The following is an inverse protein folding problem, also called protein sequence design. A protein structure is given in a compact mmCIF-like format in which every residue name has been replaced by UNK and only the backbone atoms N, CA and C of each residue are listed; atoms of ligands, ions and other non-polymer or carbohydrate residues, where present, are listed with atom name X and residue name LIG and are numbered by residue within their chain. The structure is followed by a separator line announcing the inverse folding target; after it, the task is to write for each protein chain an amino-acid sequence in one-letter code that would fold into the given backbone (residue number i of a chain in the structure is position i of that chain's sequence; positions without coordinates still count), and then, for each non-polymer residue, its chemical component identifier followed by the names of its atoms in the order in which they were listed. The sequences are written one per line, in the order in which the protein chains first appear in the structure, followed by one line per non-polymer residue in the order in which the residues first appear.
data_IF_382068290802
#
_entry.id   IF_382068290802
#
_cell.length_a   1.000
_cell.length_b   1.000
_cell.length_c   1.000
_cell.angle_alpha   90.00
_cell.angle_beta   90.00
_cell.angle_gamma   90.00
#
_symmetry.space_group_name_H-M   'P 1'
#
loop_
_entity.id
_entity.type
_entity.pdbx_description
1 polymer ?
#
# COMPACT_ATOMS: atom_id res chain seq x y z
N UNK A 1 21.90 10.71 26.72
CA UNK A 1 20.90 10.25 25.16
C UNK A 1 21.89 9.31 24.12
N UNK A 2 21.21 8.10 24.37
CA UNK A 2 21.64 7.36 23.02
C UNK A 2 20.80 7.38 21.97
N UNK A 3 21.36 7.46 21.41
CA UNK A 3 20.78 7.82 20.07
C UNK A 3 21.82 6.95 18.82
N UNK A 4 20.90 6.18 18.01
CA UNK A 4 21.26 5.63 16.90
C UNK A 4 20.83 6.03 15.68
N UNK A 5 22.26 6.09 15.14
CA UNK A 5 22.42 6.95 13.57
C UNK A 5 21.85 6.18 12.30
N UNK A 6 21.20 6.68 11.14
CA UNK A 6 21.07 5.74 10.12
C UNK A 6 21.28 6.46 9.20
N UNK A 7 21.63 5.46 8.18
CA UNK A 7 21.96 6.32 6.92
C UNK A 7 21.08 6.08 5.90
N UNK A 8 20.39 7.38 5.22
CA UNK A 8 18.86 7.49 4.50
C UNK A 8 19.18 6.80 3.60
N UNK A 9 19.95 6.19 2.93
CA UNK A 9 20.10 5.44 1.70
C UNK A 9 19.82 3.83 1.29
N UNK A 10 21.02 3.45 2.59
CA UNK A 10 21.64 2.43 2.89
C UNK A 10 20.50 1.52 3.74
N UNK A 11 19.90 2.32 4.41
CA UNK A 11 19.13 2.20 6.15
C UNK A 11 20.45 1.26 6.99
N UNK A 12 21.41 1.50 6.80
CA UNK A 12 22.52 1.30 8.00
C UNK A 12 22.81 1.72 9.11
N UNK A 13 22.46 1.05 10.22
CA UNK A 13 22.42 2.05 11.85
C UNK A 13 23.87 1.99 12.20
N UNK A 14 24.25 3.38 12.57
CA UNK A 14 25.42 3.31 13.22
C UNK A 14 25.81 4.43 14.78
N UNK A 15 26.62 3.61 15.27
CA UNK A 15 26.94 3.98 16.78
C UNK A 15 27.13 5.54 17.06
N UNK A 16 27.19 6.33 16.29
CA UNK A 16 27.30 7.77 16.47
C UNK A 16 27.37 8.63 15.53
N UNK A 17 27.63 10.00 15.49
CA UNK A 17 27.47 10.54 14.14
C UNK A 17 28.69 10.73 13.12
N UNK A 18 30.14 10.73 14.06
CA UNK A 18 31.24 10.36 13.06
C UNK A 18 31.16 9.23 12.03
N UNK A 19 30.67 8.39 12.78
CA UNK A 19 30.63 6.62 11.81
C UNK A 19 29.53 6.95 10.70
N UNK A 20 28.49 7.72 11.10
CA UNK A 20 27.36 8.03 9.85
C UNK A 20 28.01 8.87 8.39
N UNK A 21 28.70 10.17 8.99
CA UNK A 21 29.55 10.83 8.39
C UNK A 21 30.77 10.14 7.74
N UNK A 22 31.32 9.36 8.20
CA UNK A 22 32.72 8.42 7.11
C UNK A 22 31.95 7.26 6.82
N UNK A 23 30.38 7.23 7.11
CA UNK A 23 30.14 6.29 6.33
C UNK A 23 29.09 6.97 5.08
N UNK A 24 28.52 8.08 5.02
CA UNK A 24 28.20 8.25 4.02
C UNK A 24 28.88 9.33 2.98
N UNK A 25 30.30 9.38 3.04
CA UNK A 25 31.58 9.60 2.30
C UNK A 25 31.99 8.50 1.66
N UNK A 26 31.54 7.25 1.84
CA UNK A 26 31.91 6.29 1.38
C UNK A 26 30.48 5.25 0.50
N UNK A 27 29.59 5.84 0.95
CA UNK A 27 27.87 4.74 0.40
C UNK A 27 28.00 5.16 -0.76
N UNK A 28 27.99 3.94 -1.91
CA UNK A 28 27.60 4.16 -3.37
C UNK A 28 26.10 4.24 -3.27
N UNK A 29 25.28 3.67 -2.71
CA UNK A 29 24.11 3.83 -2.75
C UNK A 29 23.45 5.51 -2.10
N UNK A 30 22.46 5.58 -3.52
CA UNK A 30 21.44 6.54 -3.18
C UNK A 30 20.03 6.63 -3.54
N UNK A 31 19.61 5.44 -3.71
CA UNK A 31 18.14 4.84 -4.03
C UNK A 31 18.59 3.77 -3.52
N UNK A 32 17.13 3.43 -3.20
CA UNK A 32 16.66 1.56 -3.03
C UNK A 32 17.11 1.01 -3.90
N UNK A 33 17.96 -0.60 -3.16
CA UNK A 33 18.29 -1.68 -4.32
C UNK A 33 17.48 -2.41 -5.13
N UNK A 34 16.74 -1.69 -6.01
CA UNK A 34 15.53 -2.50 -6.69
C UNK A 34 15.88 -2.24 -7.78
N UNK A 35 14.57 -2.81 -8.65
CA UNK A 35 14.02 -2.07 -9.84
C UNK A 35 12.90 -1.11 -9.43
N UNK A 36 13.29 0.49 -9.86
CA UNK A 36 12.12 1.25 -10.08
C UNK A 36 10.53 1.13 -10.89
N UNK A 37 9.74 0.55 -10.74
CA UNK A 37 8.60 -0.30 -11.11
C UNK A 37 7.30 0.87 -11.22
N UNK A 38 7.68 2.28 -10.54
CA UNK A 38 6.82 3.66 -10.67
C UNK A 38 7.79 4.88 -10.31
N UNK A 39 7.64 5.25 -11.49
CA UNK A 39 8.32 7.57 -11.56
C UNK A 39 7.01 8.02 -11.68
N UNK A 40 6.39 8.98 -10.93
CA UNK A 40 5.88 10.77 -11.24
C UNK A 40 6.52 11.55 -10.38
N UNK A 41 6.88 12.43 -11.29
CA UNK A 41 6.74 13.30 -10.66
C UNK A 41 8.16 13.40 -9.68
N UNK A 42 8.35 13.49 -8.44
CA UNK A 42 9.25 13.15 -7.51
C UNK A 42 8.65 12.08 -6.53
N UNK A 43 7.98 11.54 -7.25
CA UNK A 43 7.98 10.23 -6.22
C UNK A 43 8.23 9.12 -7.18
N UNK A 44 9.03 7.68 -6.70
CA UNK A 44 9.24 6.92 -6.94
C UNK A 44 8.92 5.54 -6.05
N UNK A 45 8.82 4.68 -6.94
CA UNK A 45 8.54 3.20 -5.75
C UNK A 45 9.26 1.89 -6.72
N UNK A 46 9.83 1.32 -5.70
CA UNK A 46 11.04 0.42 -5.60
C UNK A 46 10.69 -0.81 -5.47
N UNK A 47 10.86 -1.97 -6.29
CA UNK A 47 10.68 -3.22 -6.31
C UNK A 47 11.90 -4.06 -5.89
N UNK A 48 11.61 -4.40 -4.58
CA UNK A 48 13.39 -4.87 -4.01
C UNK A 48 12.96 -6.53 -3.67
N UNK A 49 13.57 -7.71 -4.09
CA UNK A 49 13.69 -9.04 -3.81
C UNK A 49 14.50 -8.85 -2.21
N UNK A 50 14.05 -9.27 -1.24
CA UNK A 50 14.56 -9.74 -0.17
C UNK A 50 15.67 -11.18 -0.14
N UNK A 51 15.44 -11.71 -1.19
CA UNK A 51 16.90 -12.52 -1.65
C UNK A 51 17.95 -12.49 -1.87
N UNK A 52 17.79 -11.45 -2.60
CA UNK A 52 18.90 -10.93 -3.33
C UNK A 52 19.25 -9.67 -2.87
N UNK A 53 18.72 -8.47 -2.15
CA UNK A 53 18.95 -7.72 -1.03
C UNK A 53 19.08 -7.76 0.10
N UNK A 54 19.36 -8.89 0.88
CA UNK A 54 19.43 -9.53 2.33
C UNK A 54 19.64 -8.13 3.04
N UNK A 55 20.83 -7.41 3.00
CA UNK A 55 21.11 -6.38 3.51
C UNK A 55 20.31 -5.48 3.85
N UNK A 56 20.07 -4.72 3.19
CA UNK A 56 19.39 -3.73 2.77
C UNK A 56 17.42 -4.02 3.52
N UNK A 57 16.80 -4.73 3.43
CA UNK A 57 15.69 -5.50 3.84
C UNK A 57 15.77 -5.69 5.04
N UNK A 58 16.90 -6.29 5.55
CA UNK A 58 16.65 -6.61 6.99
C UNK A 58 17.43 -5.20 7.80
N UNK A 59 18.03 -4.22 7.47
CA UNK A 59 18.33 -3.08 7.87
C UNK A 59 16.65 -2.06 7.33
N UNK A 60 15.97 -2.33 6.91
CA UNK A 60 14.93 -1.80 6.31
C UNK A 60 13.71 -2.69 7.83
N UNK A 61 13.97 -3.73 7.70
CA UNK A 61 12.99 -4.01 8.41
C UNK A 61 13.54 -4.24 10.34
N UNK A 62 14.32 -3.85 11.09
CA UNK A 62 14.78 -3.31 11.99
C UNK A 62 14.29 -1.62 12.26
N UNK A 63 14.36 -1.34 11.38
CA UNK A 63 13.89 0.67 11.21
C UNK A 63 12.58 0.33 11.39
N UNK A 64 11.85 -0.61 10.98
CA UNK A 64 10.29 -0.93 10.96
C UNK A 64 9.85 -1.32 11.90
N UNK A 65 10.43 -2.45 12.70
CA UNK A 65 10.20 -2.49 14.27
C UNK A 65 10.24 -1.99 15.29
N UNK A 66 10.86 -0.69 15.08
CA UNK A 66 10.63 0.38 15.86
C UNK A 66 9.24 1.18 15.83
N UNK A 67 8.80 0.99 14.72
CA UNK A 67 7.26 1.56 14.89
C UNK A 67 6.25 0.22 14.83
N UNK A 68 6.30 -0.86 14.34
CA UNK A 68 5.69 -1.57 14.52
C UNK A 68 5.58 -2.83 15.37
N UNK A 69 4.45 -2.79 16.48
CA UNK A 69 4.60 -3.75 17.58
C UNK A 69 4.69 -4.98 17.34
N UNK A 70 4.03 -5.54 16.27
CA UNK A 70 3.90 -7.12 15.69
C UNK A 70 4.41 -7.76 14.34
N UNK A 71 5.53 -6.95 14.12
CA UNK A 71 6.59 -7.26 12.94
C UNK A 71 7.38 -8.28 14.12
N UNK A 72 7.30 -9.77 13.65
CA UNK A 72 7.80 -10.62 14.11
C UNK A 72 9.15 -11.17 12.89
N UNK A 73 8.96 -11.29 11.50
CA UNK A 73 10.06 -11.13 11.25
C UNK A 73 11.21 -10.04 10.36
N UNK A 74 11.96 -10.48 10.53
CA UNK A 74 13.21 -9.19 10.33
C UNK A 74 14.78 -9.91 9.75
N UNK A 75 14.69 -11.22 10.01
CA UNK A 75 16.33 -11.71 9.33
C UNK A 75 16.05 -12.74 8.26
N UNK A 76 14.69 -13.45 8.26
CA UNK A 76 14.51 -14.36 7.21
C UNK A 76 13.61 -13.73 6.04
N UNK A 77 14.15 -13.20 5.25
CA UNK A 77 13.70 -12.20 4.11
C UNK A 77 13.61 -12.50 2.81
N UNK A 78 13.87 -13.74 2.40
CA UNK A 78 14.20 -14.84 1.05
C UNK A 78 12.44 -14.71 0.95
N UNK A 79 11.62 -14.76 1.70
CA UNK A 79 10.20 -15.33 0.84
C UNK A 79 9.56 -14.13 0.92
N UNK A 80 10.03 -12.56 0.56
CA UNK A 80 9.53 -11.32 1.07
C UNK A 80 10.11 -10.96 -0.38
N UNK A 81 8.83 -9.86 -0.77
CA UNK A 81 9.66 -8.86 -1.54
C UNK A 81 9.22 -7.49 -1.13
N UNK A 82 9.69 -6.33 -1.11
CA UNK A 82 9.76 -4.55 -0.03
C UNK A 82 9.22 -3.94 -1.51
N UNK A 83 8.55 -3.37 -1.62
CA UNK A 83 7.49 -2.05 -2.09
C UNK A 83 7.90 -0.55 -1.85
N UNK A 84 8.94 -0.14 -1.83
CA UNK A 84 10.02 0.88 -1.13
C UNK A 84 9.19 2.57 -1.93
N UNK A 85 8.00 3.22 -1.33
CA UNK A 85 8.32 4.55 -1.45
C UNK A 85 9.35 5.77 -1.04
N UNK A 86 9.89 6.42 -1.94
CA UNK A 86 10.64 7.42 -1.83
C UNK A 86 10.29 8.60 -2.35
N UNK A 87 10.55 9.88 -1.71
CA UNK A 87 10.58 10.58 -2.49
C UNK A 87 12.04 11.67 -3.23
N UNK A 88 12.34 11.98 -4.63
CA UNK A 88 12.96 12.46 -5.71
C UNK A 88 13.33 14.04 -5.34
N UNK A 89 14.72 14.43 -5.01
CA UNK A 89 15.37 15.65 -4.96
C UNK A 89 16.92 15.61 -5.60
N UNK A 90 17.38 16.78 -5.35
CA UNK A 90 18.57 16.88 -6.17
C UNK A 90 19.85 16.13 -5.21
N UNK A 91 19.46 15.60 -3.94
CA UNK A 91 20.19 14.91 -2.97
C UNK A 91 20.48 13.02 -3.56
N UNK A 92 18.66 12.90 -4.01
CA UNK A 92 19.01 11.52 -4.51
C UNK A 92 17.15 11.00 -4.08
N UNK A 93 17.27 9.78 -3.78
CA UNK A 93 16.03 9.25 -3.20
C UNK A 93 16.23 9.15 -1.32
N UNK A 94 15.12 9.93 -0.96
CA UNK A 94 14.41 9.76 0.12
C UNK A 94 13.45 8.97 0.58
N UNK A 95 13.95 7.57 1.44
CA UNK A 95 13.25 6.86 1.70
C UNK A 95 11.69 7.41 2.95
N UNK A 96 10.52 7.00 2.45
CA UNK A 96 9.53 7.27 3.03
C UNK A 96 8.26 6.48 3.82
N UNK A 97 8.77 5.49 2.97
CA UNK A 97 7.79 4.48 3.89
C UNK A 97 7.61 3.13 2.25
N UNK A 98 7.39 1.29 3.22
CA UNK A 98 6.78 1.11 2.01
C UNK A 98 5.77 0.01 2.70
N UNK A 99 5.84 -0.70 2.16
CA UNK A 99 4.80 -2.48 2.23
C UNK A 99 6.08 -3.47 1.93
N UNK A 100 5.54 -4.65 2.41
CA UNK A 100 6.31 -6.05 1.76
C UNK A 100 5.16 -7.08 1.10
N UNK A 101 4.92 -8.29 0.72
CA UNK A 101 4.46 -8.51 0.08
C UNK A 101 5.10 -10.15 0.11
N UNK A 102 4.88 -11.30 0.47
CA UNK A 102 5.08 -12.38 0.27
C UNK A 102 5.24 -13.28 -0.83
N UNK A 103 6.36 -14.04 -1.60
CA UNK A 103 5.93 -14.27 -2.94
C UNK A 103 5.06 -14.95 -3.00
N UNK A 104 4.71 -15.89 -2.27
CA UNK A 104 3.78 -16.76 -2.18
C UNK A 104 2.81 -17.27 -0.66
N UNK A 105 1.79 -16.81 -0.85
CA UNK A 105 0.93 -16.28 0.52
C UNK A 105 0.01 -17.39 1.13
N UNK A 106 -0.53 -18.54 1.59
CA UNK A 106 -1.01 -19.22 1.62
C UNK A 106 -2.57 -18.66 2.10
N UNK A 107 -2.70 -17.51 2.40
CA UNK A 107 -3.95 -17.10 2.96
C UNK A 107 -4.13 -15.63 1.70
N UNK A 108 -3.10 -15.75 0.38
CA UNK A 108 -3.26 -14.62 -0.37
C UNK A 108 -3.94 -13.56 -0.07
N UNK A 109 -2.21 -13.05 0.85
CA UNK A 109 -1.97 -11.92 1.71
C UNK A 109 -1.58 -11.08 0.68
N UNK A 110 -2.24 -9.75 0.18
CA UNK A 110 -1.22 -8.92 -0.95
C UNK A 110 -0.52 -7.91 -0.50
N UNK A 111 -0.61 -7.72 0.98
CA UNK A 111 0.69 -6.85 1.88
C UNK A 111 0.56 -7.29 3.35
N UNK A 112 1.76 -7.56 3.96
CA UNK A 112 2.04 -8.31 5.16
C UNK A 112 2.61 -6.97 6.42
N UNK A 113 3.33 -6.44 6.12
CA UNK A 113 4.05 -5.02 7.09
C UNK A 113 3.96 -3.99 6.09
N UNK A 114 3.53 -2.49 6.45
CA UNK A 114 3.06 -1.06 5.90
C UNK A 114 3.71 -0.51 6.88
N UNK A 115 4.66 0.54 6.64
CA UNK A 115 4.78 1.22 7.02
C UNK A 115 5.06 2.75 6.35
N UNK A 116 4.69 4.21 6.99
CA UNK A 116 5.12 5.20 6.53
C UNK A 116 5.63 5.68 7.90
N UNK A 117 7.46 6.47 7.46
CA UNK A 117 8.08 6.91 8.35
C UNK A 117 7.12 8.50 9.49
N UNK A 118 7.20 8.19 10.23
CA UNK A 118 6.53 9.41 11.60
C UNK A 118 6.42 10.84 10.78
N UNK A 119 7.61 11.08 10.45
CA UNK A 119 8.00 12.38 9.53
C UNK A 119 7.21 12.65 8.20
N UNK A 120 6.94 11.54 7.41
CA UNK A 120 6.03 11.69 6.50
C UNK A 120 4.57 11.35 6.67
N UNK A 121 4.18 10.86 7.82
CA UNK A 121 2.98 10.58 8.17
C UNK A 121 1.51 11.77 7.68
N UNK A 122 0.49 11.26 7.34
CA UNK A 122 -0.65 12.14 7.28
C UNK A 122 -0.34 13.26 5.99
N UNK A 123 0.11 12.52 4.74
CA UNK A 123 0.96 13.10 3.30
C UNK A 123 0.09 12.08 2.35
N UNK A 124 -0.51 11.39 2.37
CA UNK A 124 -1.46 10.41 1.61
C UNK A 124 -0.08 9.33 1.18
N UNK A 125 1.33 9.01 1.73
CA UNK A 125 1.69 7.96 1.11
C UNK A 125 1.35 6.52 1.79
N UNK A 126 0.97 6.60 3.11
CA UNK A 126 0.53 5.31 3.04
C UNK A 126 -1.24 4.70 1.94
N UNK A 127 -1.77 5.56 1.59
CA UNK A 127 -2.78 5.34 1.12
C UNK A 127 -2.50 4.84 -0.46
N UNK A 128 -1.47 5.50 -1.00
CA UNK A 128 -0.93 5.36 -2.09
C UNK A 128 -0.28 3.30 -1.90
N UNK A 129 0.61 3.67 -1.29
CA UNK A 129 1.11 2.32 -0.75
C UNK A 129 -0.02 1.02 -0.52
N UNK A 130 -1.23 1.38 -0.49
CA UNK A 130 -2.13 0.28 -0.16
C UNK A 130 -3.08 0.54 -1.38
N UNK A 131 -3.01 1.65 -2.65
CA UNK A 131 -3.54 1.34 -3.72
C UNK A 131 -2.43 0.87 -4.31
N UNK A 132 -0.89 0.75 -4.32
CA UNK A 132 -0.16 0.06 -5.27
C UNK A 132 -0.45 -1.41 -4.49
N UNK A 133 -0.76 -1.87 -3.78
CA UNK A 133 -0.85 -3.33 -3.12
C UNK A 133 -2.03 -4.02 -3.62
N UNK A 134 -3.70 -3.46 -4.17
CA UNK A 134 -4.76 -3.93 -4.38
C UNK A 134 -4.45 -3.86 -6.28
N UNK A 135 -3.49 -2.17 -6.76
CA UNK A 135 -3.37 -2.73 -8.09
C UNK A 135 -2.48 -3.69 -8.82
N UNK A 136 -1.18 -4.10 -7.72
CA UNK A 136 -0.52 -5.57 -8.01
C UNK A 136 -1.22 -6.92 -7.79
N UNK A 137 -2.63 -6.98 -6.58
CA UNK A 137 -3.71 -8.12 -6.58
C UNK A 137 -4.80 -7.99 -8.00
N UNK A 138 -4.48 -6.76 -8.99
CA UNK A 138 -5.40 -6.91 -9.80
C UNK A 138 -4.85 -7.18 -11.02
N UNK A 139 -3.66 -6.67 -11.30
CA UNK A 139 -2.45 -7.51 -12.60
C UNK A 139 -1.96 -8.92 -12.57
N UNK A 140 -2.09 -9.53 -11.17
CA UNK A 140 -1.90 -10.70 -10.94
C UNK A 140 -3.07 -11.33 -10.43
N UNK A 141 -4.55 -11.05 -11.29
CA UNK A 141 -6.09 -11.15 -11.02
C UNK A 141 -6.29 -12.02 -9.60
N UNK A 142 -5.81 -11.41 -8.72
CA UNK A 142 -6.23 -11.72 -7.29
C UNK A 142 -7.38 -10.93 -6.76
N UNK A 143 -7.61 -11.69 -5.68
CA UNK A 143 -8.20 -10.77 -4.83
C UNK A 143 -7.35 -10.55 -3.43
N UNK A 144 -7.00 -9.56 -2.80
CA UNK A 144 -6.21 -8.90 -2.25
C UNK A 144 -6.66 -8.45 -0.77
N UNK A 145 -5.80 -9.58 0.40
CA UNK A 145 -6.48 -8.81 2.00
C UNK A 145 -5.01 -8.43 2.34
N UNK A 146 -4.94 -7.65 3.56
CA UNK A 146 -3.38 -7.41 4.36
C UNK A 146 -3.59 -8.03 5.64
N UNK A 147 -2.28 -8.60 6.14
CA UNK A 147 -1.82 -9.69 6.88
C UNK A 147 -2.88 -9.09 8.33
N UNK A 148 -2.90 -10.05 9.24
CA UNK A 148 -4.22 -9.94 10.32
C UNK A 148 -3.20 -10.14 11.37
N UNK A 149 -2.87 -8.98 12.66
CA UNK A 149 -3.22 -8.30 13.24
C UNK A 149 -3.37 -6.65 12.35
N UNK A 150 -4.45 -5.93 12.27
CA UNK A 150 -3.71 -4.44 12.15
C UNK A 150 -3.29 -4.01 13.59
N UNK A 151 -2.69 -2.88 12.86
CA UNK A 151 -2.11 -2.02 13.73
C UNK A 151 -3.54 -0.62 13.90
N UNK A 152 -4.45 -0.15 14.77
CA UNK A 152 -5.28 0.95 15.00
C UNK A 152 -5.14 1.97 13.69
N UNK A 153 -3.92 2.68 13.24
CA UNK A 153 -3.47 3.39 12.05
C UNK A 153 -3.46 2.89 11.08
N UNK A 154 -3.08 1.40 10.90
CA UNK A 154 -3.29 0.49 9.39
C UNK A 154 -5.51 0.27 9.07
N UNK A 155 -5.71 -0.12 10.50
CA UNK A 155 -7.44 0.16 10.33
C UNK A 155 -7.72 1.04 9.72
N UNK A 156 -7.55 2.23 10.13
CA UNK A 156 -8.44 3.37 10.20
C UNK A 156 -8.15 4.05 8.44
N UNK A 157 -6.69 3.68 7.89
CA UNK A 157 -5.73 3.72 6.62
C UNK A 157 -6.44 2.46 5.78
N UNK A 158 -6.90 1.92 6.34
CA UNK A 158 -7.38 0.63 5.19
C UNK A 158 -8.79 1.07 5.04
N UNK A 159 -9.96 0.79 6.16
CA UNK A 159 -11.74 1.33 6.47
C UNK A 159 -11.47 3.27 5.26
N UNK A 160 -10.52 4.14 5.09
CA UNK A 160 -10.58 4.76 4.73
C UNK A 160 -10.57 4.69 2.84
N UNK A 161 -9.36 3.94 2.79
CA UNK A 161 -9.26 3.33 1.51
C UNK A 161 -10.33 2.51 0.70
N UNK A 162 -10.91 1.40 1.59
CA UNK A 162 -11.73 0.68 0.88
C UNK A 162 -13.32 1.10 0.90
N UNK A 163 -13.62 2.03 1.75
CA UNK A 163 -14.47 3.03 1.87
C UNK A 163 -14.62 3.73 0.26
N UNK A 164 -13.76 4.24 -0.24
CA UNK A 164 -13.51 5.29 -1.37
C UNK A 164 -13.78 4.79 -2.39
N UNK A 165 -12.80 3.32 -2.37
CA UNK A 165 -12.24 2.62 -4.00
C UNK A 165 -13.70 2.11 -3.69
N UNK A 166 -14.79 1.84 -3.28
CA UNK A 166 -15.81 0.98 -3.34
C UNK A 166 -16.96 2.01 -3.78
N UNK A 167 -17.10 3.34 -3.36
CA UNK A 167 -18.10 4.48 -3.77
C UNK A 167 -17.37 4.83 -5.02
N UNK A 168 -15.74 4.85 -5.50
CA UNK A 168 -15.81 5.59 -6.66
C UNK A 168 -16.25 4.35 -7.55
N UNK A 169 -16.54 2.89 -7.54
CA UNK A 169 -16.29 2.24 -8.37
C UNK A 169 -18.23 2.01 -8.57
N UNK A 170 -18.65 2.38 -7.81
CA UNK A 170 -20.23 2.49 -7.68
C UNK A 170 -20.67 4.05 -8.22
N UNK A 171 -20.00 4.99 -8.13
CA UNK A 171 -20.49 6.36 -8.62
C UNK A 171 -20.36 6.46 -10.26
N UNK A 172 -18.82 5.31 -10.69
CA UNK A 172 -18.38 5.57 -11.81
C UNK A 172 -19.72 4.26 -12.55
N UNK A 173 -20.21 3.24 -11.92
CA UNK A 173 -21.14 2.66 -13.04
C UNK A 173 -22.32 3.75 -12.87
N UNK A 174 -23.10 4.36 -11.52
CA UNK A 174 -24.21 4.98 -11.78
C UNK A 174 -23.93 6.21 -12.71
N UNK A 175 -22.49 6.83 -12.91
CA UNK A 175 -22.37 8.11 -14.26
C UNK A 175 -22.65 7.53 -15.51
N UNK A 176 -22.33 6.06 -15.87
CA UNK A 176 -22.19 5.22 -17.04
C UNK A 176 -23.50 4.75 -17.82
N UNK A 177 -24.19 4.87 -16.69
CA UNK A 177 -25.63 4.11 -16.97
C UNK A 177 -26.78 4.92 -17.38
N UNK A 178 -27.37 5.02 -18.10
CA UNK A 178 -28.44 5.35 -19.17
C UNK A 178 -29.45 5.08 -18.00
N UNK A 179 -29.47 4.06 -17.17
CA UNK A 179 -30.79 3.65 -16.59
C UNK A 179 -30.96 4.64 -15.32
N UNK A 180 -32.69 4.66 -15.06
CA UNK A 180 -32.89 5.70 -13.72
C UNK A 180 -32.49 4.94 -12.27
N UNK A 181 -32.14 3.41 -12.31
CA UNK A 181 -31.64 3.18 -11.21
C UNK A 181 -30.81 1.98 -11.35
N UNK A 182 -29.51 2.47 -11.91
CA UNK A 182 -28.20 1.38 -12.04
C UNK A 182 -27.67 0.73 -11.13
N UNK A 183 -28.18 -0.64 -11.45
CA UNK A 183 -27.77 -2.03 -10.59
C UNK A 183 -25.75 -2.48 -10.31
N UNK A 184 -25.51 -2.82 -9.54
CA UNK A 184 -24.13 -3.07 -9.26
C UNK A 184 -24.10 -3.97 -8.50
N UNK A 185 -23.43 -5.42 -8.56
CA UNK A 185 -23.76 -6.73 -7.98
C UNK A 185 -21.99 -6.73 -6.59
N UNK A 186 -22.04 -6.93 -5.72
CA UNK A 186 -20.83 -7.44 -4.81
C UNK A 186 -19.91 -7.89 -5.58
N UNK A 187 -20.24 -8.79 -6.09
CA UNK A 187 -18.53 -9.34 -7.06
C UNK A 187 -18.42 -8.35 -8.39
N UNK A 188 -19.40 -7.15 -8.72
CA UNK A 188 -18.85 -6.64 -10.03
C UNK A 188 -17.82 -5.47 -8.96
N UNK A 189 -18.16 -5.06 -7.45
CA UNK A 189 -17.03 -4.07 -6.68
C UNK A 189 -15.82 -5.09 -6.36
N UNK A 190 -15.73 -6.25 -6.68
CA UNK A 190 -14.80 -7.21 -6.32
C UNK A 190 -14.07 -7.13 -6.95
N UNK A 191 -14.27 -7.28 -8.49
CA UNK A 191 -13.59 -7.10 -10.08
C UNK A 191 -13.21 -6.12 -9.86
N UNK A 192 -13.52 -4.87 -9.91
CA UNK A 192 -13.06 -3.68 -9.91
C UNK A 192 -12.02 -2.87 -9.13
N UNK A 193 -12.22 -3.81 -7.97
CA UNK A 193 -11.22 -3.46 -6.90
C UNK A 193 -10.19 -4.21 -6.41
N UNK A 194 -10.43 -5.20 -6.69
CA UNK A 194 -9.83 -6.68 -6.01
C UNK A 194 -9.42 -6.53 -4.61
N UNK A 195 -10.80 -6.30 -4.03
CA UNK A 195 -10.92 -6.48 -2.37
C UNK A 195 -11.87 -7.21 -2.32
N UNK A 196 -11.51 -7.88 -1.23
CA UNK A 196 -12.17 -9.24 -1.08
C UNK A 196 -13.53 -8.97 -0.53
N UNK A 197 -14.93 -10.22 -0.69
CA UNK A 197 -15.96 -10.35 -1.01
C UNK A 197 -16.51 -9.67 0.87
N UNK A 198 -15.22 -10.09 1.85
CA UNK A 198 -15.89 -10.07 3.11
C UNK A 198 -15.45 -9.11 3.50
N UNK A 199 -14.71 -7.96 3.07
CA UNK A 199 -14.23 -6.53 3.37
C UNK A 199 -15.30 -5.41 2.50
N UNK A 200 -15.49 -5.73 0.94
CA UNK A 200 -16.58 -5.39 0.57
C UNK A 200 -17.99 -5.24 1.36
N UNK A 201 -18.29 -6.30 1.62
CA UNK A 201 -19.51 -6.69 2.72
C UNK A 201 -19.73 -6.05 3.37
N UNK A 202 -18.37 -6.07 4.70
CA UNK A 202 -18.52 -5.51 5.95
C UNK A 202 -18.34 -4.02 5.63
N UNK A 203 -17.69 -3.64 4.88
CA UNK A 203 -17.43 -1.67 4.45
C UNK A 203 -19.20 -1.05 3.94
N UNK A 204 -19.82 -1.91 2.99
CA UNK A 204 -20.96 -1.24 2.92
C UNK A 204 -22.28 -1.78 3.41
N UNK A 205 -21.82 -2.51 4.27
CA UNK A 205 -22.43 -2.57 5.77
C UNK A 205 -22.16 -1.00 6.22
N UNK A 206 -20.53 -1.00 7.28
CA UNK A 206 -20.31 0.19 7.60
C UNK A 206 -20.88 1.54 6.95
N UNK A 207 -21.14 2.23 5.91
CA UNK A 207 -21.98 3.10 4.85
C UNK A 207 -22.85 2.86 4.83
N UNK A 208 -23.90 1.75 5.83
CA UNK A 208 -25.26 1.89 5.35
C UNK A 208 -25.87 1.67 4.01
N UNK A 209 -24.87 1.44 3.16
CA UNK A 209 -25.40 1.00 1.93
C UNK A 209 -25.90 -0.29 1.42
N UNK A 210 -25.97 -1.31 2.24
CA UNK A 210 -26.37 -2.78 1.81
C UNK A 210 -27.91 -2.68 2.27
N UNK A 211 -29.10 -2.56 1.54
CA UNK A 211 -30.25 -3.36 1.68
C UNK A 211 -30.79 -4.91 1.55
N UNK A 212 -31.58 -5.32 2.16
CA UNK A 212 -32.38 -6.84 2.03
C UNK A 212 -34.09 -6.11 1.39
N UNK A 213 -34.01 -6.51 0.11
CA UNK A 213 -35.25 -6.01 -0.43
C UNK A 213 -35.80 -7.34 -1.65
N UNK A 214 -37.11 -7.50 -1.31
CA UNK A 214 -37.60 -8.85 -2.32
C UNK A 214 -36.46 -10.22 -2.64
N UNK A 215 -35.95 -10.70 -1.04
CA UNK A 215 -34.98 -11.87 -1.80
C UNK A 215 -33.55 -11.32 -1.91
N UNK A 216 -33.28 -9.95 -2.10
CA UNK A 216 -31.82 -9.96 -2.96
C UNK A 216 -31.47 -9.14 -2.01
N UNK A 217 -29.64 -8.80 -1.93
CA UNK A 217 -29.11 -7.61 -1.43
C UNK A 217 -29.30 -6.41 -2.54
N UNK A 218 -29.69 -5.27 -2.34
CA UNK A 218 -29.68 -3.82 -3.01
C UNK A 218 -28.84 -3.02 -2.52
N UNK A 219 -28.08 -1.90 -3.20
CA UNK A 219 -27.14 -1.20 -2.79
C UNK A 219 -28.13 0.18 -2.75
N UNK A 220 -28.12 0.99 -1.95
CA UNK A 220 -28.86 1.92 -1.81
C UNK A 220 -28.26 3.20 -1.85
N UNK A 221 -27.26 4.69 -2.26
CA UNK A 221 -26.84 5.22 -1.77
C UNK A 221 -27.23 6.47 -1.70
N UNK A 222 -27.48 6.77 -0.04
CA UNK A 222 -27.51 7.72 0.82
C UNK A 222 -26.73 9.16 0.73
N UNK A 223 -27.57 10.57 1.08
CA UNK A 223 -26.82 11.67 0.60
C UNK A 223 -25.67 11.20 1.76
N UNK A 224 -25.63 11.18 2.85
CA UNK A 224 -24.38 11.14 3.73
C UNK A 224 -23.01 10.54 2.97
N UNK A 225 -23.82 9.40 1.80
CA UNK A 225 -22.29 8.85 1.80
C UNK A 225 -21.70 9.28 0.43
N UNK A 226 -22.51 10.27 -0.06
CA UNK A 226 -22.36 10.78 -1.22
C UNK A 226 -21.59 11.89 -1.01
N UNK A 227 -22.16 13.08 0.00
CA UNK A 227 -21.37 14.24 0.37
C UNK A 227 -20.07 13.63 1.14
N UNK A 228 -19.74 12.55 1.96
CA UNK A 228 -18.46 12.02 2.54
C UNK A 228 -17.45 11.50 1.26
N UNK A 229 -17.96 10.86 -0.01
CA UNK A 229 -17.08 10.87 -0.97
C UNK A 229 -16.73 12.01 -2.16
N UNK A 230 -17.46 13.30 -1.99
CA UNK A 230 -16.99 14.29 -2.67
C UNK A 230 -15.99 14.83 -2.05
N UNK A 231 -16.32 15.13 -0.74
CA UNK A 231 -15.17 15.57 0.52
C UNK A 231 -13.76 15.21 0.22
N UNK A 232 -14.08 13.48 0.15
CA UNK A 232 -12.96 12.60 0.63
C UNK A 232 -11.95 12.86 -1.00
N UNK A 233 -12.80 12.90 -2.13
CA UNK A 233 -12.15 13.15 -3.31
C UNK A 233 -11.71 14.58 -3.97
N UNK A 234 -12.12 15.54 -3.33
CA UNK A 234 -11.42 16.52 -3.45
C UNK A 234 -10.05 16.96 -2.69
N UNK A 235 -10.14 16.11 -1.74
CA UNK A 235 -9.24 15.98 -0.60
C UNK A 235 -7.82 14.84 -1.22
N UNK A 236 -8.07 14.19 -1.90
CA UNK A 236 -7.42 12.99 -3.16
C UNK A 236 -6.31 13.68 -4.28
N UNK A 237 -5.67 14.59 -3.77
CA UNK A 237 -4.68 14.96 -4.53
C UNK A 237 -3.49 14.04 -4.99
N UNK A 238 -2.55 13.15 -4.32
CA UNK A 238 -1.92 12.33 -4.44
C UNK A 238 -2.58 10.41 -4.37
N UNK A 239 -2.65 10.32 -6.17
CA UNK A 239 -3.07 8.92 -6.35
C UNK A 239 -1.95 8.48 -7.43
N UNK A 240 -1.85 6.75 -7.32
CA UNK A 240 -1.04 6.22 -8.41
C UNK A 240 -1.50 6.60 -9.93
N UNK A 241 -0.78 6.88 -10.34
CA UNK A 241 -0.89 6.70 -11.78
C UNK A 241 -0.76 5.34 -12.54
N UNK A 242 -1.39 4.85 -12.88
CA UNK A 242 -1.23 3.46 -13.47
C UNK A 242 -0.21 3.49 -14.76
N UNK A 243 -0.57 4.83 -15.72
CA UNK A 243 0.46 4.75 -17.10
C UNK A 243 2.29 5.27 -16.71
N UNK A 244 2.45 5.09 -15.41
CA UNK A 244 3.27 5.74 -14.56
C UNK A 244 4.18 4.81 -14.24
N UNK A 245 3.14 2.85 -14.28
CA UNK A 245 3.82 2.04 -13.53
C UNK A 245 4.12 0.90 -14.53
N UNK A 246 5.54 0.36 -14.19
CA UNK A 246 5.97 -0.47 -14.79
C UNK A 246 5.97 -2.08 -14.19
N UNK A 247 4.58 -2.69 -14.27
CA UNK A 247 4.75 -3.60 -13.76
C UNK A 247 4.25 -5.37 -14.48
N UNK A 248 5.04 -6.08 -14.31
CA UNK A 248 4.69 -7.22 -14.75
C UNK A 248 4.08 -8.35 -13.96
N UNK A 249 3.21 -9.35 -14.02
CA UNK A 249 3.24 -10.14 -12.61
C UNK A 249 4.49 -11.35 -12.99
N UNK A 250 4.78 -11.87 -11.72
CA UNK A 250 5.96 -12.78 -11.73
C UNK A 250 5.50 -14.08 -11.32
N UNK A 251 5.79 -15.16 -11.58
CA UNK A 251 5.24 -16.28 -11.15
C UNK A 251 6.59 -16.98 -10.36
N UNK A 252 6.87 -16.84 -9.14
CA UNK A 252 7.20 -17.39 -8.13
C UNK A 252 7.96 -18.55 -7.75
N UNK A 253 7.10 -19.34 -8.23
CA UNK A 253 7.36 -21.26 -8.36
C UNK A 253 8.33 -21.73 -9.20
N UNK A 254 9.03 -20.64 -10.13
CA UNK A 254 10.16 -21.08 -11.15
C UNK A 254 11.05 -20.50 -10.19
N UNK A 255 11.55 -19.97 -9.29
CA UNK A 255 12.82 -19.14 -8.91
C UNK A 255 12.98 -19.78 -7.57
#
# INVERSE_FOLDING_TARGET
NECIYICEWCLKPTKDQTCLFRHMEKCPIMHPPGNEIYRKENVSIFEIDGRKNKRYVQNLCLLSKLFLDHKTVFYDTDPFLFYVLTEFDEFGHHFVGYFSKEKESSDDFNLACILTLPQHQRKGYGRVLIELSYFLSKADNKKGHPEKPFSDLGLLSYRSYWSFAIMEVIMCRYEQSDEMTPYITVHEICDSTSIRREDVTSTLHHLKLINYYKGSFVICLTKEALDNFYKQKEKRKFRIDLRCLKYKSKDYTKY
#
